data_IF_994736674987
#
_entry.id   IF_994736674987
#
_cell.length_a   1.000
_cell.length_b   1.000
_cell.length_c   1.000
_cell.angle_alpha   90.00
_cell.angle_beta   90.00
_cell.angle_gamma   90.00
#
_symmetry.space_group_name_H-M   'P 1'
#
loop_
_entity.id
_entity.type
_entity.pdbx_description
1 polymer ?
#
# COMPACT_ATOMS: atom_id res chain seq x y z
N UNK A 1 -3.22 -18.39 5.53
CA UNK A 1 -3.12 -17.51 5.12
C UNK A 1 -3.80 -17.82 3.13
N UNK A 2 -5.04 -17.52 3.04
CA UNK A 2 -5.68 -17.46 2.13
C UNK A 2 -5.98 -16.42 1.22
N UNK A 3 -5.41 -16.43 -0.27
CA UNK A 3 -5.45 -15.24 -0.95
C UNK A 3 -7.24 -15.33 -1.64
N UNK A 4 -7.78 -14.19 -1.10
CA UNK A 4 -9.04 -14.01 -1.56
C UNK A 4 -9.13 -13.04 -3.32
N UNK A 5 -9.28 -13.67 -3.34
CA UNK A 5 -9.27 -13.50 -5.25
C UNK A 5 -10.60 -12.18 -5.74
N UNK A 6 -11.78 -12.38 -5.07
CA UNK A 6 -12.75 -11.25 -5.37
C UNK A 6 -12.25 -9.96 -4.35
N UNK A 7 -11.40 -10.25 -3.49
CA UNK A 7 -11.11 -8.70 -2.72
C UNK A 7 -10.32 -8.31 -3.44
N UNK A 8 -9.05 -8.89 -4.48
CA UNK A 8 -7.84 -8.53 -4.89
C UNK A 8 -8.38 -7.35 -5.94
N UNK A 9 -9.20 -8.70 -6.53
CA UNK A 9 -10.01 -7.58 -8.40
C UNK A 9 -11.10 -6.33 -7.70
N UNK A 10 -11.33 -6.38 -7.01
CA UNK A 10 -11.89 -5.27 -6.56
C UNK A 10 -11.69 -3.88 -6.37
N UNK A 11 -10.14 -4.50 -6.14
CA UNK A 11 -9.27 -2.90 -6.13
C UNK A 11 -9.53 -2.32 -7.04
N UNK A 12 -9.37 -2.81 -8.15
CA UNK A 12 -8.92 -1.96 -9.25
C UNK A 12 -10.29 -0.78 -9.66
N UNK A 13 -9.85 0.24 -10.42
CA UNK A 13 -10.68 1.22 -10.17
C UNK A 13 -11.11 2.61 -8.85
N UNK A 14 -10.40 2.12 -7.53
CA UNK A 14 -10.43 2.41 -6.46
C UNK A 14 -9.82 3.66 -5.88
N UNK A 15 -10.36 4.50 -5.63
CA UNK A 15 -9.09 5.58 -4.61
C UNK A 15 -8.44 4.78 -3.48
N UNK A 16 -6.85 4.83 -2.90
CA UNK A 16 -6.38 5.18 -2.21
C UNK A 16 -5.38 6.01 -1.81
N UNK A 17 -5.28 5.92 -0.32
CA UNK A 17 -3.98 6.83 0.10
C UNK A 17 -3.01 5.70 0.52
N UNK A 18 -1.62 6.54 -0.07
CA UNK A 18 -0.47 5.78 -0.11
C UNK A 18 0.22 6.28 1.68
N UNK A 19 0.72 4.88 2.27
CA UNK A 19 1.40 4.91 2.98
C UNK A 19 3.16 4.92 2.22
N UNK A 20 4.08 5.27 3.05
CA UNK A 20 5.36 5.43 2.59
C UNK A 20 6.34 4.13 2.55
N UNK A 21 5.67 3.20 3.17
CA UNK A 21 6.00 1.35 2.68
C UNK A 21 5.78 0.84 1.88
N UNK A 22 4.91 1.61 1.03
CA UNK A 22 4.04 0.72 -0.35
C UNK A 22 4.78 1.97 -1.29
N UNK A 23 5.01 3.56 -0.92
CA UNK A 23 6.07 4.07 -2.05
C UNK A 23 7.24 3.53 -2.11
N UNK A 24 8.16 2.99 -1.59
CA UNK A 24 9.72 2.56 -1.34
C UNK A 24 9.16 1.70 -1.83
N UNK A 25 7.88 0.27 -1.81
CA UNK A 25 8.29 -1.09 -2.30
C UNK A 25 8.49 -1.19 -3.76
N UNK A 26 7.56 -0.12 -4.12
CA UNK A 26 7.37 0.28 -5.79
C UNK A 26 8.13 1.26 -6.63
N UNK A 27 8.81 1.81 -5.71
CA UNK A 27 10.21 2.62 -6.51
C UNK A 27 11.42 1.59 -6.50
N UNK A 28 11.88 0.44 -5.44
CA UNK A 28 12.79 -0.66 -5.48
C UNK A 28 12.10 -1.81 -6.52
N UNK A 29 10.72 -1.60 -6.77
CA UNK A 29 10.45 -2.62 -7.50
C UNK A 29 10.55 -2.41 -8.85
N UNK A 30 10.72 -0.72 -9.15
CA UNK A 30 10.83 0.28 -10.18
C UNK A 30 9.39 0.03 -10.86
N UNK A 31 8.40 0.38 -10.41
CA UNK A 31 7.04 0.14 -11.27
C UNK A 31 5.88 0.67 -10.47
N UNK A 32 6.46 1.90 -10.04
CA UNK A 32 5.84 2.98 -9.21
C UNK A 32 4.42 3.67 -10.17
N UNK A 33 4.65 3.19 -11.53
CA UNK A 33 3.76 3.81 -12.39
C UNK A 33 2.71 2.57 -12.45
N UNK A 34 2.79 1.36 -12.07
CA UNK A 34 1.57 0.32 -11.63
C UNK A 34 0.69 1.17 -10.90
N UNK A 35 0.71 1.96 -9.92
CA UNK A 35 -0.20 2.21 -8.68
C UNK A 35 -1.50 2.76 -9.53
N UNK A 36 -1.13 3.37 -10.71
CA UNK A 36 -1.90 4.23 -11.24
C UNK A 36 -2.85 3.65 -12.11
N UNK A 37 -2.05 2.60 -12.72
CA UNK A 37 -3.09 1.44 -13.11
C UNK A 37 -4.10 0.97 -12.25
N UNK A 38 -3.53 0.86 -11.11
CA UNK A 38 -4.58 -0.32 -10.40
C UNK A 38 -5.78 0.90 -9.82
N UNK A 39 -5.21 2.02 -8.79
CA UNK A 39 -6.20 3.16 -8.46
C UNK A 39 -6.19 4.28 -9.85
N UNK A 40 -7.92 4.73 -9.96
CA UNK A 40 -7.82 5.36 -10.33
C UNK A 40 -7.43 6.94 -9.85
N UNK A 41 -7.59 7.11 -8.49
CA UNK A 41 -6.45 7.83 -7.90
C UNK A 41 -6.41 7.80 -6.88
N UNK A 42 -4.88 8.52 -6.53
CA UNK A 42 -4.35 8.32 -4.86
C UNK A 42 -3.79 9.32 -4.48
N UNK A 43 -3.73 9.40 -3.16
CA UNK A 43 -3.61 10.20 -1.95
C UNK A 43 -2.40 9.88 -1.46
N UNK A 44 -1.63 11.04 -1.46
CA UNK A 44 -0.70 10.83 -0.32
C UNK A 44 -0.49 12.18 0.84
N UNK A 45 -0.45 11.52 2.34
CA UNK A 45 -0.30 12.24 3.40
C UNK A 45 1.01 13.57 3.06
N UNK A 46 0.10 14.95 3.28
CA UNK A 46 1.68 15.83 3.40
C UNK A 46 2.71 15.68 4.24
N UNK A 47 2.52 15.36 5.29
CA UNK A 47 3.14 14.94 6.04
C UNK A 47 4.22 13.58 5.75
N UNK A 48 3.58 13.20 4.90
CA UNK A 48 4.80 12.03 4.47
C UNK A 48 6.08 12.96 3.27
N UNK A 49 5.39 14.06 2.44
CA UNK A 49 5.87 14.73 1.27
C UNK A 49 6.44 15.52 1.99
N UNK A 50 6.59 15.89 3.35
CA UNK A 50 7.64 16.95 4.02
C UNK A 50 8.43 16.49 4.58
N UNK A 51 8.79 15.06 4.22
CA UNK A 51 9.96 14.58 4.86
C UNK A 51 11.04 14.16 4.04
N UNK A 52 12.50 15.01 3.90
CA UNK A 52 13.54 14.68 3.48
C UNK A 52 14.08 13.73 2.79
N UNK A 53 14.01 12.55 3.98
CA UNK A 53 14.50 11.10 3.32
C UNK A 53 13.49 10.90 2.86
N UNK A 54 12.20 10.70 2.33
CA UNK A 54 10.91 10.54 0.98
C UNK A 54 11.50 11.39 -0.27
N UNK A 55 11.84 12.88 0.19
CA UNK A 55 11.81 13.29 -0.86
C UNK A 55 12.92 13.15 -2.23
N UNK A 56 14.19 12.68 -0.88
CA UNK A 56 15.67 12.07 -2.59
C UNK A 56 14.62 10.96 -2.87
N UNK A 57 14.32 10.20 -2.16
CA UNK A 57 13.58 8.67 -2.26
C UNK A 57 12.87 8.57 -3.62
N UNK A 58 11.90 9.28 -3.58
CA UNK A 58 10.60 9.45 -4.28
C UNK A 58 11.01 10.22 -5.72
N UNK A 59 11.69 11.81 -5.16
CA UNK A 59 11.45 12.47 -6.53
C UNK A 59 12.06 12.11 -8.04
N UNK A 60 12.96 11.08 -7.86
CA UNK A 60 13.74 10.65 -9.14
C UNK A 60 12.73 9.85 -9.60
N UNK A 61 11.39 9.51 -9.11
CA UNK A 61 10.61 8.53 -9.46
C UNK A 61 8.83 8.96 -9.74
N UNK A 62 8.79 9.82 -8.70
CA UNK A 62 7.60 10.96 -8.58
C UNK A 62 7.23 11.55 -10.12
N UNK A 63 7.88 11.25 -11.33
CA UNK A 63 7.42 11.87 -12.04
C UNK A 63 6.23 11.15 -12.80
N UNK A 64 6.79 9.37 -12.34
CA UNK A 64 5.73 8.44 -12.76
C UNK A 64 4.53 8.21 -12.05
N UNK A 65 4.27 9.29 -11.09
CA UNK A 65 3.22 8.89 -10.01
C UNK A 65 2.41 9.64 -10.35
N UNK A 66 0.86 9.49 -11.15
CA UNK A 66 0.35 10.81 -10.62
C UNK A 66 -0.42 10.81 -9.05
N UNK A 67 -0.23 11.59 -7.94
CA UNK A 67 -1.10 11.71 -6.68
C UNK A 67 -1.58 12.72 -6.33
N UNK A 68 -2.44 13.11 -5.60
CA UNK A 68 -3.13 14.57 -5.19
C UNK A 68 -2.27 14.82 -3.52
N UNK A 69 -1.70 15.40 -3.55
CA UNK A 69 -1.07 15.93 -1.53
C UNK A 69 -2.62 15.77 -0.93
N UNK A 70 -2.52 15.60 0.19
CA UNK A 70 -3.78 16.08 1.37
C UNK A 70 -3.32 15.79 2.66
N UNK A 71 -3.97 16.16 3.43
CA UNK A 71 -3.92 16.65 4.77
C UNK A 71 -5.65 16.33 5.35
N UNK A 72 -5.43 16.38 6.57
CA UNK A 72 -6.48 16.57 7.42
C UNK A 72 -6.58 17.46 8.23
N UNK A 73 -8.02 17.94 7.69
CA UNK A 73 -8.64 19.46 7.62
C UNK A 73 -9.65 19.57 8.42
N UNK A 74 -10.21 18.93 8.92
CA UNK A 74 -11.32 18.85 10.11
C UNK A 74 -11.30 18.20 11.11
N UNK A 75 -11.75 18.86 12.25
CA UNK A 75 -11.71 18.59 13.58
C UNK A 75 -12.04 16.83 14.38
N UNK A 76 -12.86 16.39 13.54
CA UNK A 76 -13.21 15.22 13.74
C UNK A 76 -12.27 14.22 13.80
N UNK A 77 -11.46 14.48 12.15
CA UNK A 77 -10.30 13.81 11.80
C UNK A 77 -9.15 13.60 12.80
N UNK A 78 -9.20 14.93 13.12
CA UNK A 78 -7.83 15.15 14.30
C UNK A 78 -8.39 14.37 15.57
N UNK A 79 -9.42 14.30 15.86
CA UNK A 79 -10.13 13.83 17.32
C UNK A 79 -10.13 12.17 16.82
N UNK A 80 -10.06 11.59 15.27
CA UNK A 80 -9.91 10.20 15.36
C UNK A 80 -8.28 10.00 15.38
N UNK A 81 -7.94 10.39 14.88
CA UNK A 81 -6.29 10.28 14.83
C UNK A 81 -5.98 10.45 16.28
N UNK A 82 -6.09 11.20 17.04
CA UNK A 82 -5.77 11.28 18.46
C UNK A 82 -6.15 10.10 19.11
N UNK A 83 -7.01 9.50 19.10
CA UNK A 83 -7.86 8.65 19.52
C UNK A 83 -7.00 7.26 19.45
N UNK A 84 -7.00 7.08 18.18
CA UNK A 84 -6.15 5.79 17.58
C UNK A 84 -4.94 6.19 17.99
N UNK A 85 -3.94 6.79 18.12
CA UNK A 85 -2.41 7.22 19.10
C UNK A 85 -2.78 7.31 20.36
N UNK A 86 -3.71 7.54 21.16
CA UNK A 86 -3.89 7.10 22.43
C UNK A 86 -4.43 5.63 22.17
N UNK A 87 -4.98 5.13 21.84
CA UNK A 87 -5.52 3.72 21.85
C UNK A 87 -4.26 2.66 21.79
N UNK A 88 -3.43 3.36 20.51
CA UNK A 88 -2.94 2.32 19.77
C UNK A 88 -0.86 2.83 20.04
N UNK A 89 -0.58 3.20 20.97
CA UNK A 89 0.76 4.14 21.53
C UNK A 89 2.28 3.58 20.44
N UNK A 90 1.87 2.22 19.63
CA UNK A 90 2.84 1.55 19.10
C UNK A 90 2.47 1.48 17.58
N UNK A 91 1.72 2.61 17.15
CA UNK A 91 1.46 3.19 15.96
C UNK A 91 2.08 4.56 15.28
N UNK A 92 2.34 4.90 14.21
CA UNK A 92 3.21 5.79 13.78
C UNK A 92 2.49 6.92 13.79
N UNK A 93 2.19 8.48 13.67
CA UNK A 93 1.55 8.98 13.15
C UNK A 93 1.12 9.24 11.77
N UNK A 94 2.01 8.74 11.38
CA UNK A 94 2.08 8.51 9.90
C UNK A 94 0.94 7.74 9.46
N UNK A 95 1.01 6.39 10.03
CA UNK A 95 0.23 5.30 9.77
C UNK A 95 -1.15 5.95 10.32
N UNK A 96 -1.14 6.56 11.69
CA UNK A 96 -2.71 6.89 12.13
C UNK A 96 -3.37 7.73 11.07
N UNK A 97 -2.78 8.86 10.30
CA UNK A 97 -2.89 9.98 9.52
C UNK A 97 -3.56 9.56 7.99
N UNK A 98 -2.97 8.11 7.67
CA UNK A 98 -3.59 7.36 6.88
C UNK A 98 -4.49 6.82 7.01
N UNK A 99 -4.57 5.96 8.17
CA UNK A 99 -5.85 5.56 8.21
C UNK A 99 -6.54 6.57 8.59
N UNK A 100 -6.63 7.44 9.31
CA UNK A 100 -7.54 9.23 9.60
C UNK A 100 -8.37 9.49 8.29
N UNK A 101 -7.16 9.47 7.50
CA UNK A 101 -7.79 9.97 5.76
C UNK A 101 -8.27 9.05 4.71
N UNK A 102 -7.90 7.36 4.77
CA UNK A 102 -8.88 6.58 4.76
C UNK A 102 -10.23 6.68 4.70
N UNK A 103 -10.45 6.50 6.46
CA UNK A 103 -11.93 6.31 6.85
C UNK A 103 -12.68 7.83 6.46
N UNK A 104 -11.95 9.10 6.43
CA UNK A 104 -12.82 10.29 6.15
C UNK A 104 -12.91 10.50 4.89
N UNK A 105 -12.13 9.73 3.88
CA UNK A 105 -12.59 9.76 2.32
C UNK A 105 -13.81 8.27 1.73
N UNK A 106 -13.46 7.81 3.05
CA UNK A 106 -13.88 6.33 2.91
C UNK A 106 -13.36 5.91 1.65
N UNK A 107 -11.99 5.90 1.63
CA UNK A 107 -10.94 5.35 0.32
C UNK A 107 -10.39 4.22 0.70
N UNK A 108 -9.45 3.55 0.23
CA UNK A 108 -8.54 2.32 0.30
C UNK A 108 -7.32 2.90 1.31
N UNK A 109 -7.33 2.20 2.16
CA UNK A 109 -5.86 2.46 3.14
C UNK A 109 -4.89 1.60 2.27
N UNK A 110 -3.43 1.73 2.47
CA UNK A 110 -2.05 0.84 1.77
C UNK A 110 -1.37 0.76 2.79
N UNK A 111 -0.78 -0.25 3.59
CA UNK A 111 0.14 -0.81 4.23
C UNK A 111 0.19 -2.15 4.30
N UNK A 112 1.64 -2.25 4.23
CA UNK A 112 1.98 -3.76 4.75
C UNK A 112 1.86 -4.24 5.93
N UNK A 113 1.74 -3.41 7.02
CA UNK A 113 1.77 -3.57 8.32
C UNK A 113 0.26 -4.40 8.63
N UNK A 114 0.55 -5.54 9.71
CA UNK A 114 -0.21 -5.73 10.17
C UNK A 114 -0.91 -5.38 11.27
N UNK A 115 -0.39 -4.36 11.87
CA UNK A 115 -0.92 -3.79 13.33
C UNK A 115 -1.90 -2.29 12.06
N UNK A 116 -1.65 -1.93 11.35
CA UNK A 116 -2.67 -1.19 10.19
C UNK A 116 -3.75 -1.39 9.71
N UNK A 117 -3.06 -2.78 9.24
CA UNK A 117 -4.57 -3.54 8.45
C UNK A 117 -5.22 -4.23 9.70
N UNK A 118 -4.48 -4.75 10.57
CA UNK A 118 -5.71 -4.35 11.80
C UNK A 118 -6.54 -3.97 12.34
N UNK A 119 -6.10 -2.47 12.75
CA UNK A 119 -6.86 -1.28 12.83
C UNK A 119 -7.87 -0.95 11.55
N UNK A 120 -7.23 -1.34 10.19
CA UNK A 120 -8.14 -0.98 9.39
C UNK A 120 -9.69 -1.47 9.42
N UNK A 121 -9.31 -2.93 9.76
CA UNK A 121 -10.37 -4.25 9.93
C UNK A 121 -10.92 -3.97 11.27
N UNK A 122 -10.62 -3.34 12.58
CA UNK A 122 -11.12 -3.33 13.70
C UNK A 122 -12.21 -1.97 13.48
N UNK A 123 -12.02 -0.95 11.96
CA UNK A 123 -12.88 0.35 12.31
C UNK A 123 -13.83 0.41 10.70
N UNK A 124 -13.23 -0.84 10.05
CA UNK A 124 -14.07 -1.17 9.06
C UNK A 124 -13.65 -0.60 6.95
N UNK A 125 -12.37 0.05 7.42
CA UNK A 125 -11.96 0.57 6.52
C UNK A 125 -10.97 -0.46 5.44
N UNK A 126 -11.16 -0.42 4.44
CA UNK A 126 -10.77 -1.35 3.42
C UNK A 126 -9.06 -1.34 3.25
N UNK A 127 -8.58 -1.94 3.36
CA UNK A 127 -7.04 -1.88 3.47
C UNK A 127 -6.21 -2.90 2.28
N UNK A 128 -5.49 -2.43 1.97
CA UNK A 128 -4.64 -3.26 0.84
C UNK A 128 -3.07 -3.34 1.22
N UNK A 129 -1.83 -4.05 0.82
CA UNK A 129 -0.40 -4.00 0.63
C UNK A 129 -0.28 -4.05 -0.54
N UNK A 130 1.34 -3.95 -0.70
CA UNK A 130 2.21 -4.17 -1.88
C UNK A 130 1.76 -5.16 -2.93
N UNK A 131 1.41 -6.42 -2.05
CA UNK A 131 0.98 -7.66 -2.43
C UNK A 131 -0.40 -7.94 -3.20
N UNK A 132 -1.51 -6.94 -2.44
CA UNK A 132 -2.44 -6.90 -3.01
C UNK A 132 -2.72 -6.19 -4.28
N UNK A 133 -1.91 -5.11 -4.07
CA UNK A 133 -1.82 -4.34 -5.86
C UNK A 133 -1.59 -5.43 -6.99
N UNK A 134 -0.17 -5.53 -6.66
CA UNK A 134 0.42 -6.32 -7.73
C UNK A 134 -0.61 -7.44 -7.90
N UNK A 135 -1.14 -8.35 -7.27
CA UNK A 135 -2.21 -9.18 -7.56
C UNK A 135 -3.08 -8.63 -8.71
N UNK A 136 -3.88 -7.59 -7.98
CA UNK A 136 -4.82 -6.70 -8.88
C UNK A 136 -4.60 -6.50 -10.26
N UNK A 137 -3.02 -5.63 -10.04
CA UNK A 137 -2.70 -5.86 -11.40
C UNK A 137 -2.09 -6.68 -12.88
N UNK A 138 -2.05 -7.78 -11.76
CA UNK A 138 -2.04 -9.69 -12.91
C UNK A 138 -3.38 -9.26 -13.11
N UNK A 139 -4.07 -10.22 -12.14
CA UNK A 139 -5.42 -10.68 -12.38
C UNK A 139 -6.10 -9.62 -13.47
N UNK A 140 -5.85 -8.45 -13.70
CA UNK A 140 -6.73 -7.99 -14.91
C UNK A 140 -6.16 -8.01 -15.87
N UNK A 141 -4.73 -8.27 -16.04
CA UNK A 141 -3.57 -7.80 -17.27
C UNK A 141 -3.02 -7.14 -17.76
N UNK A 142 -3.03 -6.06 -16.62
CA UNK A 142 -2.28 -4.94 -16.68
C UNK A 142 -0.56 -4.81 -16.65
N UNK A 143 -0.32 -6.71 -16.27
CA UNK A 143 1.42 -6.74 -16.36
C UNK A 143 0.81 -8.34 -16.60
N UNK A 144 2.08 -8.90 -17.59
CA UNK A 144 2.23 -10.03 -18.19
C UNK A 144 2.64 -11.34 -16.87
N UNK A 145 2.37 -12.52 -16.74
CA UNK A 145 2.58 -13.21 -16.12
C UNK A 145 4.19 -13.69 -15.93
N UNK A 146 5.31 -13.43 -16.57
CA UNK A 146 6.31 -12.83 -16.50
C UNK A 146 6.83 -11.92 -15.80
N UNK A 147 6.40 -10.70 -15.65
CA UNK A 147 6.47 -9.78 -15.11
C UNK A 147 5.84 -9.67 -13.86
N UNK A 148 5.10 -10.04 -13.50
CA UNK A 148 4.35 -10.61 -12.09
C UNK A 148 4.99 -11.70 -11.40
N UNK A 149 5.48 -12.49 -11.68
CA UNK A 149 6.63 -13.69 -11.05
C UNK A 149 8.22 -13.11 -11.23
N UNK A 150 8.52 -11.54 -12.00
CA UNK A 150 10.06 -11.34 -11.55
C UNK A 150 9.38 -10.43 -10.67
N UNK A 151 8.73 -9.58 -10.74
CA UNK A 151 8.21 -8.36 -9.26
C UNK A 151 7.97 -9.23 -7.93
N UNK A 152 7.56 -10.21 -8.33
CA UNK A 152 7.09 -10.90 -6.52
C UNK A 152 8.22 -11.47 -6.32
N UNK A 153 9.01 -12.23 -7.31
CA UNK A 153 10.35 -12.64 -6.62
C UNK A 153 11.51 -11.44 -6.22
N UNK A 154 11.36 -10.35 -6.58
CA UNK A 154 12.16 -9.06 -6.64
C UNK A 154 11.67 -8.56 -5.22
N UNK A 155 10.34 -8.56 -4.93
CA UNK A 155 9.87 -8.15 -3.65
C UNK A 155 10.20 -9.13 -2.22
N UNK A 156 10.41 -10.11 -2.76
CA UNK A 156 10.78 -11.27 -1.58
C UNK A 156 12.76 -11.12 -1.63
N UNK A 157 13.49 -10.92 -2.26
CA UNK A 157 14.51 -11.11 -2.05
C UNK A 157 15.09 -10.18 -1.10
N UNK A 158 16.75 -9.99 -1.22
CA UNK A 158 16.95 -9.03 -0.16
C UNK A 158 17.54 -7.92 -0.45
N UNK A 159 17.24 -8.01 -1.93
CA UNK A 159 17.25 -6.57 -2.68
C UNK A 159 16.59 -5.54 -2.63
N UNK A 160 14.84 -6.14 -1.58
CA UNK A 160 13.85 -5.11 -1.50
C UNK A 160 13.63 -5.45 0.15
N UNK A 161 13.35 -3.92 0.59
CA UNK A 161 13.24 -3.50 1.76
C UNK A 161 12.40 -3.92 2.56
N UNK A 162 11.15 -4.14 1.90
CA UNK A 162 9.75 -4.71 1.78
C UNK A 162 10.22 -5.83 3.47
N UNK A 163 9.41 -5.99 3.94
CA UNK A 163 9.15 -6.69 5.22
C UNK A 163 7.93 -7.23 5.12
N UNK A 164 7.72 -8.07 4.51
CA UNK A 164 6.82 -9.59 4.22
C UNK A 164 7.08 -10.32 4.82
N UNK A 165 6.04 -11.30 5.66
CA UNK A 165 6.45 -12.88 6.27
C UNK A 165 6.03 -13.60 5.25
N UNK A 166 6.49 -14.84 5.98
CA UNK A 166 7.37 -15.52 4.88
C UNK A 166 5.52 -16.83 5.06
N UNK A 167 5.11 -16.16 5.26
CA UNK A 167 3.35 -17.13 5.29
C UNK A 167 2.81 -16.56 3.67
N UNK A 168 2.65 -14.84 3.81
CA UNK A 168 2.92 -14.32 2.72
C UNK A 168 3.26 -14.84 1.34
N UNK A 169 4.69 -15.26 1.19
CA UNK A 169 5.88 -15.48 0.40
C UNK A 169 4.95 -17.07 0.00
N UNK A 170 4.90 -18.15 1.01
CA UNK A 170 4.36 -19.16 0.83
C UNK A 170 3.16 -19.49 0.08
N UNK A 171 2.05 -18.62 0.59
CA UNK A 171 0.70 -18.83 -0.26
C UNK A 171 0.99 -17.73 -1.76
N UNK A 172 1.42 -16.89 -2.35
CA UNK A 172 1.77 -16.27 -3.34
C UNK A 172 2.39 -17.33 -4.18
N UNK A 173 3.23 -17.67 -3.73
CA UNK A 173 4.59 -18.84 -4.43
C UNK A 173 3.16 -20.30 -5.04
N UNK A 174 3.02 -20.87 -3.92
CA UNK A 174 2.12 -21.64 -3.71
C UNK A 174 0.59 -21.50 -4.86
N UNK A 175 0.14 -20.22 -4.93
CA UNK A 175 -1.61 -19.90 -5.78
C UNK A 175 -1.39 -19.85 -6.79
N UNK A 176 -0.49 -18.46 -7.20
CA UNK A 176 -0.08 -18.13 -8.54
C UNK A 176 1.77 -19.21 -9.01
N UNK A 177 1.81 -20.23 -8.38
CA UNK A 177 2.46 -21.44 -9.34
C UNK A 177 4.29 -20.96 -9.45
N UNK A 178 4.55 -19.76 -8.87
CA UNK A 178 5.49 -19.46 -8.92
C UNK A 178 7.12 -20.42 -8.16
N UNK A 179 7.88 -20.51 -9.42
CA UNK A 179 8.97 -21.01 -8.97
C UNK A 179 9.58 -20.71 -7.87
N UNK A 180 10.69 -21.13 -7.46
CA UNK A 180 11.50 -20.47 -6.38
C UNK A 180 12.68 -21.19 -7.30
N UNK A 181 13.36 -19.60 -7.61
CA UNK A 181 15.08 -20.46 -8.34
C UNK A 181 16.24 -20.44 -7.31
#
# INVERSE_FOLDING_TARGET
MEINIQKIRSLLGRVGVLDNNILNDFTELQCISLINKVFVKVYIPQSILDREAILETIQSNMEWLEYQPTALEQFESFEFLSRILDEKPALSEYDAECIAIARKKMIYCTSNEKRVMSICQEYEIECTGTVGILCCAFEHGLISEGEFHRLVKKLFSPECSAYLGRKVKHALFSYYKIKES
#
